data_IF_567332417590
#
_entry.id   IF_567332417590
#
_cell.length_a   1.000
_cell.length_b   1.000
_cell.length_c   1.000
_cell.angle_alpha   90.00
_cell.angle_beta   90.00
_cell.angle_gamma   90.00
#
_symmetry.space_group_name_H-M   'P 1'
#
loop_
_entity.id
_entity.type
_entity.pdbx_description
1 polymer ?
#
# COMPACT_ATOMS: atom_id res chain seq x y z
N UNK A 1 43.77 56.53 66.23
CA UNK A 1 44.25 55.21 65.45
C UNK A 1 43.21 54.09 65.83
N UNK A 2 41.93 54.40 64.96
CA UNK A 2 40.76 53.47 65.40
C UNK A 2 40.79 52.31 64.31
N UNK A 3 40.79 50.92 64.71
CA UNK A 3 40.59 49.74 63.84
C UNK A 3 39.34 49.61 62.86
N UNK A 4 39.98 49.28 61.50
CA UNK A 4 39.04 49.22 60.44
C UNK A 4 38.52 47.61 61.04
N UNK A 5 37.02 47.38 60.43
CA UNK A 5 36.42 46.43 60.19
C UNK A 5 36.99 45.38 59.21
N UNK A 6 37.08 44.13 59.64
CA UNK A 6 37.01 43.14 58.50
C UNK A 6 35.92 42.64 57.59
N UNK A 7 35.67 42.73 56.91
CA UNK A 7 34.79 42.56 55.33
C UNK A 7 35.10 41.03 54.96
N UNK A 8 33.40 40.34 55.46
CA UNK A 8 33.21 38.68 55.35
C UNK A 8 33.44 38.41 53.78
N UNK A 9 33.86 37.64 53.24
CA UNK A 9 33.84 37.24 51.84
C UNK A 9 32.59 36.65 51.25
N UNK A 10 31.96 37.15 49.88
CA UNK A 10 30.65 36.82 49.82
C UNK A 10 30.74 35.36 49.36
N UNK A 11 29.61 34.67 48.96
CA UNK A 11 28.99 33.56 48.82
C UNK A 11 29.23 33.30 47.32
N UNK A 12 29.80 32.45 46.26
CA UNK A 12 29.44 32.37 45.00
C UNK A 12 28.36 31.37 45.00
N UNK A 13 27.58 31.80 43.55
CA UNK A 13 26.87 31.41 43.06
C UNK A 13 26.77 30.54 42.75
N UNK A 14 26.42 29.06 42.47
CA UNK A 14 25.89 28.06 42.24
C UNK A 14 25.46 28.22 40.16
N UNK A 15 26.20 27.41 40.11
CA UNK A 15 25.90 27.29 38.12
C UNK A 15 25.03 26.79 38.15
N UNK A 16 24.11 26.64 37.19
CA UNK A 16 22.93 25.90 37.00
C UNK A 16 23.73 24.42 36.24
N UNK A 17 23.14 23.19 37.01
CA UNK A 17 23.00 21.93 36.47
C UNK A 17 23.18 22.25 34.47
N UNK A 18 23.96 21.61 33.48
CA UNK A 18 23.35 21.25 32.10
C UNK A 18 21.95 20.73 32.08
N UNK A 19 21.19 21.16 31.33
CA UNK A 19 20.09 20.34 31.10
C UNK A 19 19.88 18.61 31.08
N UNK A 20 19.27 18.37 32.05
CA UNK A 20 19.26 16.83 31.89
C UNK A 20 19.52 16.09 30.84
N UNK A 21 20.23 15.09 30.48
CA UNK A 21 19.90 13.93 29.34
C UNK A 21 19.01 13.22 30.70
N UNK A 22 17.81 13.01 29.50
CA UNK A 22 16.77 12.79 29.86
C UNK A 22 17.09 11.30 29.18
N UNK A 23 17.32 10.11 30.21
CA UNK A 23 17.16 9.09 30.10
C UNK A 23 16.29 8.25 29.08
N UNK A 24 16.44 8.28 28.24
CA UNK A 24 15.76 7.72 26.65
C UNK A 24 15.62 6.54 27.41
N UNK A 25 15.01 5.79 27.90
CA UNK A 25 14.69 4.41 28.05
C UNK A 25 14.59 3.25 27.41
N UNK A 26 14.73 2.21 26.77
CA UNK A 26 14.94 1.44 25.96
C UNK A 26 13.87 1.64 25.39
N UNK A 27 13.95 1.89 23.85
CA UNK A 27 12.83 2.52 22.97
C UNK A 27 11.64 0.79 23.10
N UNK A 28 11.24 1.21 23.29
CA UNK A 28 10.02 -0.08 24.13
C UNK A 28 10.08 -1.01 22.81
N UNK A 29 10.02 -2.43 22.76
CA UNK A 29 10.27 -3.03 21.25
C UNK A 29 8.43 -3.52 21.36
N UNK A 30 8.41 -2.06 20.10
CA UNK A 30 6.88 -2.62 19.39
C UNK A 30 6.96 -3.28 18.22
N UNK A 31 5.55 -4.41 17.85
CA UNK A 31 5.67 -4.34 16.82
C UNK A 31 5.46 -3.42 15.44
N UNK A 32 6.16 -3.67 14.33
CA UNK A 32 6.32 -3.14 13.29
C UNK A 32 5.27 -4.04 12.26
N UNK A 33 5.48 -5.25 11.71
CA UNK A 33 4.86 -5.95 11.12
C UNK A 33 4.67 -7.28 11.81
N UNK A 34 3.61 -7.72 11.19
CA UNK A 34 3.47 -9.04 11.67
C UNK A 34 3.18 -10.03 10.48
N UNK A 35 3.84 -11.27 9.98
CA UNK A 35 3.93 -11.86 9.07
C UNK A 35 3.29 -13.28 9.66
N UNK A 36 2.06 -13.50 8.39
CA UNK A 36 1.18 -14.67 8.64
C UNK A 36 0.89 -15.81 7.93
N UNK A 37 1.95 -16.97 7.90
CA UNK A 37 1.32 -18.10 6.99
C UNK A 37 0.14 -18.50 6.86
N UNK A 38 -0.61 -19.04 5.80
CA UNK A 38 -1.52 -19.83 6.52
C UNK A 38 -1.82 -20.86 5.61
N UNK A 39 -2.12 -22.57 6.06
CA UNK A 39 -2.14 -23.45 5.46
C UNK A 39 -3.83 -23.96 6.07
N UNK A 40 -4.76 -24.44 5.14
CA UNK A 40 -6.20 -24.05 5.51
C UNK A 40 -6.37 -25.13 6.74
N UNK A 41 -6.83 -24.69 7.34
CA UNK A 41 -7.58 -25.54 8.66
C UNK A 41 -6.47 -25.27 10.00
N UNK A 42 -5.26 -24.97 9.79
CA UNK A 42 -3.89 -24.92 10.77
C UNK A 42 -4.15 -23.85 11.80
N UNK A 43 -3.18 -23.17 13.08
CA UNK A 43 -3.34 -21.76 13.65
C UNK A 43 -1.82 -21.51 12.41
N UNK A 44 -2.12 -20.02 12.10
CA UNK A 44 -0.99 -19.29 11.45
C UNK A 44 -0.11 -19.37 11.95
N UNK A 45 1.23 -19.81 11.29
CA UNK A 45 2.73 -19.32 11.48
C UNK A 45 2.64 -17.95 11.84
N UNK A 46 3.18 -17.43 12.63
CA UNK A 46 3.17 -16.29 13.12
C UNK A 46 4.88 -15.54 13.20
N UNK A 47 5.27 -14.64 12.23
CA UNK A 47 6.53 -13.37 12.83
C UNK A 47 6.25 -12.08 13.07
N UNK A 48 6.72 -11.87 13.51
CA UNK A 48 6.69 -10.23 14.33
C UNK A 48 8.06 -9.84 13.86
N UNK A 49 7.81 -8.82 13.54
CA UNK A 49 9.28 -7.53 12.97
C UNK A 49 8.99 -6.75 13.64
N UNK A 50 10.22 -6.33 14.81
CA UNK A 50 10.44 -5.83 15.83
C UNK A 50 10.58 -4.75 15.54
N UNK A 51 10.48 -2.80 15.95
CA UNK A 51 11.08 -1.59 15.64
C UNK A 51 12.62 -2.12 16.01
N UNK A 52 13.14 -3.14 16.56
CA UNK A 52 14.83 -3.35 16.92
C UNK A 52 15.40 -3.41 15.40
N UNK A 53 14.67 -4.19 14.49
CA UNK A 53 15.02 -4.46 12.98
C UNK A 53 14.83 -3.48 12.04
N UNK A 54 14.89 -2.15 12.53
CA UNK A 54 14.76 -0.89 11.74
C UNK A 54 15.98 -0.52 10.90
N UNK A 55 17.28 -0.77 10.94
CA UNK A 55 18.40 -0.93 10.26
C UNK A 55 18.25 -1.89 8.92
N UNK A 56 17.43 -2.66 9.41
CA UNK A 56 17.23 -3.72 8.30
C UNK A 56 16.11 -3.71 7.27
N UNK A 57 15.09 -3.10 7.79
CA UNK A 57 13.66 -2.25 7.26
C UNK A 57 14.12 -1.38 6.04
N UNK A 58 14.71 -0.28 7.01
CA UNK A 58 15.60 1.18 5.81
C UNK A 58 16.60 0.49 5.01
N UNK A 59 17.37 -0.57 4.96
CA UNK A 59 18.04 -1.01 4.03
C UNK A 59 17.26 -1.85 3.11
N UNK A 60 16.46 -2.83 3.09
CA UNK A 60 15.75 -3.59 2.44
C UNK A 60 15.16 -2.66 1.49
N UNK A 61 14.05 -1.95 2.22
CA UNK A 61 13.33 -0.93 1.42
C UNK A 61 14.15 0.04 0.36
N UNK A 62 15.03 0.93 0.84
CA UNK A 62 15.89 1.33 -0.11
C UNK A 62 16.35 0.84 -1.37
N UNK A 63 17.02 -0.94 -0.92
CA UNK A 63 17.54 -1.83 -1.74
C UNK A 63 16.39 -1.92 -3.28
N UNK A 64 15.98 -2.88 -2.47
CA UNK A 64 14.49 -3.51 -2.79
C UNK A 64 14.44 -3.14 -4.42
N UNK A 65 13.52 -2.17 -4.09
CA UNK A 65 12.99 -1.43 -5.43
C UNK A 65 13.90 -1.16 -6.47
N UNK A 66 15.02 -0.80 -6.00
CA UNK A 66 15.95 -0.73 -7.29
C UNK A 66 16.19 -2.00 -7.98
N UNK A 67 16.54 -2.71 -7.31
CA UNK A 67 16.98 -4.38 -7.71
C UNK A 67 15.31 -4.82 -8.91
N UNK A 68 14.42 -4.36 -8.21
CA UNK A 68 13.36 -4.62 -9.03
C UNK A 68 12.62 -3.94 -10.12
N UNK A 69 13.41 -2.32 -10.09
CA UNK A 69 13.08 -1.74 -11.10
C UNK A 69 13.44 -1.92 -12.78
N UNK A 70 15.16 -2.81 -12.42
CA UNK A 70 15.94 -3.30 -13.32
C UNK A 70 15.83 -4.57 -13.38
N UNK A 71 14.40 -4.93 -13.58
CA UNK A 71 14.55 -6.74 -13.57
C UNK A 71 13.91 -7.03 -15.13
N UNK A 72 13.77 -5.98 -16.01
CA UNK A 72 13.79 -6.69 -17.33
C UNK A 72 15.55 -7.14 -17.68
N UNK A 73 16.20 -6.84 -17.24
CA UNK A 73 17.91 -7.23 -16.73
C UNK A 73 18.02 -8.73 -16.49
N UNK A 74 17.63 -9.37 -15.22
CA UNK A 74 18.05 -10.28 -14.49
C UNK A 74 16.57 -11.26 -14.45
N UNK A 75 15.19 -10.79 -14.78
CA UNK A 75 14.45 -12.02 -14.74
C UNK A 75 14.52 -13.17 -15.44
N UNK A 76 14.78 -12.95 -16.66
CA UNK A 76 15.24 -13.74 -17.84
C UNK A 76 16.39 -14.69 -17.53
N UNK A 77 17.30 -14.57 -16.06
CA UNK A 77 18.67 -15.18 -16.05
C UNK A 77 18.39 -15.66 -14.90
N UNK A 78 18.80 -17.52 -15.03
CA UNK A 78 18.31 -18.10 -13.99
C UNK A 78 19.31 -17.96 -12.73
N UNK A 79 20.90 -17.71 -13.32
CA UNK A 79 21.81 -17.61 -11.81
C UNK A 79 21.36 -16.40 -11.00
N UNK A 80 20.89 -15.20 -11.82
CA UNK A 80 20.72 -14.05 -11.29
C UNK A 80 19.16 -14.01 -10.45
N UNK A 81 18.54 -14.98 -10.74
CA UNK A 81 17.00 -15.50 -9.73
C UNK A 81 17.45 -15.86 -8.73
N UNK A 82 17.91 -16.93 -9.05
CA UNK A 82 18.71 -17.84 -7.88
C UNK A 82 19.45 -16.71 -6.65
N UNK A 83 20.22 -16.20 -7.27
CA UNK A 83 21.30 -15.33 -6.25
C UNK A 83 20.29 -14.28 -5.31
N UNK A 84 19.29 -13.48 -6.27
CA UNK A 84 18.10 -12.83 -5.57
C UNK A 84 17.09 -13.28 -4.83
N UNK A 85 17.00 -14.72 -5.45
CA UNK A 85 16.65 -15.65 -4.27
C UNK A 85 16.82 -15.73 -2.72
N UNK A 86 18.40 -16.25 -2.57
CA UNK A 86 19.18 -15.94 -1.48
C UNK A 86 19.20 -14.32 -1.10
N UNK A 87 19.18 -13.83 -1.55
CA UNK A 87 19.38 -12.29 -0.81
C UNK A 87 17.93 -12.19 -0.42
N UNK A 88 16.65 -12.58 -1.17
CA UNK A 88 15.48 -12.05 -0.23
C UNK A 88 15.31 -13.22 1.01
N UNK A 89 15.90 -14.48 1.07
CA UNK A 89 16.26 -15.14 2.13
C UNK A 89 16.66 -14.59 3.23
N UNK A 90 18.08 -13.92 3.12
CA UNK A 90 18.74 -13.60 3.59
C UNK A 90 18.27 -12.48 4.78
N UNK A 91 17.41 -11.37 3.52
CA UNK A 91 17.04 -10.12 4.04
C UNK A 91 15.66 -10.79 4.87
N UNK A 92 14.93 -11.51 4.72
CA UNK A 92 13.94 -12.11 5.81
C UNK A 92 14.40 -12.74 6.96
N UNK A 93 15.62 -13.23 6.88
CA UNK A 93 16.43 -13.20 8.22
C UNK A 93 16.46 -12.40 8.78
N UNK A 94 17.58 -11.22 8.58
CA UNK A 94 17.65 -9.89 9.41
C UNK A 94 16.03 -9.29 9.65
N UNK A 95 14.87 -9.68 8.86
CA UNK A 95 14.21 -9.19 9.73
C UNK A 95 13.13 -10.29 10.61
N UNK A 96 13.71 -11.16 10.99
CA UNK A 96 13.63 -12.03 12.36
C UNK A 96 12.69 -13.36 11.59
N UNK A 97 12.23 -13.80 10.63
CA UNK A 97 12.21 -14.96 9.71
C UNK A 97 13.24 -15.78 9.68
N UNK A 98 13.05 -16.81 10.67
CA UNK A 98 14.23 -17.83 10.52
C UNK A 98 14.54 -18.97 9.27
N UNK A 99 15.79 -19.03 9.19
CA UNK A 99 16.21 -20.18 8.17
C UNK A 99 15.15 -20.86 7.76
N UNK A 100 14.94 -21.61 9.46
CA UNK A 100 14.45 -23.27 10.03
C UNK A 100 13.02 -22.86 10.03
N UNK A 101 12.21 -21.51 9.74
CA UNK A 101 10.54 -21.25 9.59
C UNK A 101 10.36 -21.11 7.83
N UNK A 102 11.50 -21.23 7.26
CA UNK A 102 11.31 -20.89 5.54
C UNK A 102 10.79 -22.21 4.85
N UNK A 103 11.02 -23.59 5.16
CA UNK A 103 10.04 -24.33 4.60
C UNK A 103 8.64 -24.42 5.12
N UNK A 104 8.27 -23.75 6.51
CA UNK A 104 6.93 -24.00 6.60
C UNK A 104 5.96 -22.80 6.06
N UNK A 105 6.77 -21.55 6.04
CA UNK A 105 6.26 -20.42 4.57
C UNK A 105 5.91 -21.24 3.37
N UNK A 106 7.30 -21.83 2.98
CA UNK A 106 6.70 -22.56 1.73
C UNK A 106 5.37 -23.84 1.24
N UNK A 107 5.14 -23.92 2.46
CA UNK A 107 3.57 -24.84 2.07
C UNK A 107 2.62 -24.09 2.57
N UNK A 108 2.63 -22.98 2.84
CA UNK A 108 1.82 -21.79 2.92
C UNK A 108 1.20 -21.30 1.25
N UNK A 109 -0.31 -21.64 1.16
CA UNK A 109 -1.10 -20.98 0.06
C UNK A 109 -0.85 -19.83 0.20
N UNK A 110 -1.27 -19.03 1.09
CA UNK A 110 -1.58 -17.54 1.42
C UNK A 110 -0.17 -16.86 2.51
N UNK A 111 0.14 -16.08 2.52
CA UNK A 111 0.60 -15.17 3.33
C UNK A 111 -0.07 -13.79 3.75
N UNK A 112 -0.25 -13.63 4.39
CA UNK A 112 -0.52 -11.92 5.20
C UNK A 112 0.78 -11.08 5.57
N UNK A 113 0.85 -10.24 5.22
CA UNK A 113 1.58 -9.40 5.68
C UNK A 113 1.34 -7.97 6.52
N UNK A 114 0.89 -7.96 7.92
CA UNK A 114 -0.01 -6.42 8.83
C UNK A 114 1.53 -5.43 8.89
N UNK A 115 0.49 -4.51 8.24
CA UNK A 115 1.71 -3.25 8.89
C UNK A 115 0.98 -2.71 10.29
N UNK A 116 1.49 -2.17 11.64
CA UNK A 116 0.96 -2.00 12.17
C UNK A 116 1.22 -0.59 12.52
N UNK A 117 -0.09 0.72 12.51
CA UNK A 117 -0.03 1.66 12.57
C UNK A 117 0.63 1.91 14.00
N UNK A 118 1.75 2.78 14.09
CA UNK A 118 2.56 3.75 15.27
C UNK A 118 1.67 4.69 15.39
N UNK A 119 1.18 4.28 16.74
CA UNK A 119 0.01 6.09 17.57
C UNK A 119 1.44 6.90 17.11
N UNK A 120 0.13 8.04 16.46
CA UNK A 120 0.88 9.22 16.37
C UNK A 120 1.87 10.08 16.79
N UNK A 121 2.59 9.68 17.85
CA UNK A 121 3.72 10.56 19.46
C UNK A 121 4.81 10.00 18.62
N UNK A 122 4.89 8.96 17.82
CA UNK A 122 6.54 8.79 17.64
C UNK A 122 6.95 8.32 16.36
N UNK A 123 7.71 10.02 15.72
CA UNK A 123 8.31 10.20 14.64
C UNK A 123 9.19 9.02 13.64
N UNK A 124 10.01 7.96 14.63
CA UNK A 124 10.94 7.11 14.61
C UNK A 124 10.27 5.91 13.85
N UNK A 125 8.58 5.38 14.78
CA UNK A 125 8.00 4.49 14.44
C UNK A 125 7.62 4.56 13.33
N UNK A 126 7.02 5.80 12.75
CA UNK A 126 5.94 6.29 11.48
C UNK A 126 7.03 6.25 10.48
N UNK A 127 8.57 6.79 10.31
CA UNK A 127 9.57 6.23 9.42
C UNK A 127 9.21 5.16 9.05
N UNK A 128 9.76 4.07 9.92
CA UNK A 128 10.10 3.13 9.82
C UNK A 128 8.92 2.00 9.14
N UNK A 129 7.98 2.15 9.67
CA UNK A 129 6.60 2.01 8.70
C UNK A 129 6.17 2.56 7.31
N UNK A 130 6.70 3.59 6.64
CA UNK A 130 6.78 4.25 5.98
C UNK A 130 7.70 3.32 5.13
N UNK A 131 8.85 2.98 5.21
CA UNK A 131 9.79 1.67 4.99
C UNK A 131 9.36 0.56 4.65
N UNK A 132 8.62 0.36 6.09
CA UNK A 132 8.35 -1.33 5.65
C UNK A 132 7.37 -1.49 5.05
N UNK A 133 6.60 -0.46 4.40
CA UNK A 133 5.35 0.07 3.56
C UNK A 133 6.12 -0.36 1.65
N UNK A 134 7.25 0.26 1.46
CA UNK A 134 8.08 -0.12 0.27
C UNK A 134 8.52 -1.33 0.07
N UNK A 135 8.91 -2.15 1.33
CA UNK A 135 9.26 -3.65 1.16
C UNK A 135 8.16 -3.89 0.00
N UNK A 136 9.25 -4.77 -0.72
CA UNK A 136 8.54 -5.69 -1.77
C UNK A 136 8.34 -7.02 -1.17
N UNK A 137 6.98 -7.50 -0.49
CA UNK A 137 6.69 -8.79 0.56
C UNK A 137 6.64 -9.18 -0.53
N UNK A 138 5.70 -9.34 -1.47
CA UNK A 138 5.46 -10.18 -2.34
C UNK A 138 6.26 -11.11 -3.38
N UNK A 139 7.51 -10.06 -3.55
CA UNK A 139 8.87 -10.94 -4.01
C UNK A 139 9.52 -11.51 -3.51
N UNK A 140 9.93 -10.62 -1.78
CA UNK A 140 10.85 -11.19 -1.20
C UNK A 140 10.01 -12.55 -0.52
N UNK A 141 8.58 -13.06 0.09
CA UNK A 141 8.46 -13.96 0.21
C UNK A 141 8.05 -15.08 -0.86
N UNK A 142 7.54 -14.76 -1.88
CA UNK A 142 7.39 -15.65 -3.20
C UNK A 142 9.04 -15.73 -3.63
N UNK A 143 10.21 -15.23 -3.68
CA UNK A 143 11.20 -16.46 -3.97
C UNK A 143 11.94 -16.34 -2.70
N UNK A 144 11.88 -16.03 -1.36
CA UNK A 144 12.80 -16.98 -0.67
C UNK A 144 11.82 -18.57 -0.78
N UNK A 145 10.65 -18.65 -0.45
CA UNK A 145 9.99 -19.34 -0.30
C UNK A 145 9.87 -20.82 -1.61
N UNK A 146 10.37 -19.90 -3.01
CA UNK A 146 10.72 -20.78 -3.84
C UNK A 146 11.81 -21.77 -3.56
N UNK A 147 13.02 -20.74 -3.14
CA UNK A 147 14.78 -21.42 -2.82
C UNK A 147 13.87 -22.50 -2.03
N UNK A 148 13.07 -22.32 -1.05
CA UNK A 148 12.87 -23.47 -0.35
C UNK A 148 12.32 -24.87 -0.08
N UNK A 149 11.51 -24.58 -1.68
CA UNK A 149 11.37 -25.80 -2.29
C UNK A 149 9.61 -25.86 -2.75
N UNK A 150 9.59 -24.44 -2.83
CA UNK A 150 7.90 -24.23 -3.14
C UNK A 150 7.59 -24.42 -4.89
N UNK A 151 6.86 -25.39 -5.56
CA UNK A 151 6.53 -24.65 -6.60
C UNK A 151 4.84 -24.23 -6.98
N UNK A 152 4.12 -24.63 -5.83
CA UNK A 152 2.84 -23.71 -6.15
C UNK A 152 3.02 -22.55 -5.90
N UNK A 153 1.91 -21.62 -6.91
CA UNK A 153 1.73 -19.79 -6.43
C UNK A 153 1.61 -19.89 -4.97
N UNK A 154 1.71 -18.78 -4.46
CA UNK A 154 1.66 -18.15 -3.22
C UNK A 154 0.87 -17.09 -3.21
N UNK A 155 -0.11 -16.72 -2.50
CA UNK A 155 -0.77 -15.28 -2.49
C UNK A 155 -0.02 -14.96 -1.57
N UNK A 156 0.66 -13.28 -1.65
CA UNK A 156 1.22 -12.68 -0.47
C UNK A 156 -0.14 -11.53 -0.91
N UNK A 157 -0.39 -10.77 0.52
CA UNK A 157 -1.66 -9.55 0.63
C UNK A 157 -1.12 -8.86 2.00
N UNK A 158 -0.49 -7.76 1.53
CA UNK A 158 -0.97 -6.58 2.69
C UNK A 158 -2.25 -6.18 3.58
N UNK A 159 -1.90 -6.20 4.80
CA UNK A 159 -2.95 -5.72 5.89
C UNK A 159 -2.79 -4.50 6.40
N UNK A 160 -3.35 -3.79 6.26
CA UNK A 160 -3.22 -2.28 7.81
C UNK A 160 -4.87 -2.06 8.28
N UNK A 161 -4.82 -2.95 9.38
CA UNK A 161 -6.21 -3.09 9.81
C UNK A 161 -6.77 -1.54 10.35
N UNK A 162 -7.67 -1.04 9.69
CA UNK A 162 -8.39 0.31 9.97
C UNK A 162 -10.29 0.05 10.09
N UNK A 163 -10.52 -1.38 11.07
CA UNK A 163 -11.40 -1.18 12.04
C UNK A 163 -12.85 -1.38 10.60
N UNK A 164 -12.46 -1.22 9.85
CA UNK A 164 -13.44 -1.37 8.53
C UNK A 164 -14.33 -2.66 8.43
N UNK A 165 -15.17 -3.20 8.87
CA UNK A 165 -15.94 -4.48 8.61
C UNK A 165 -16.86 -4.58 7.16
N UNK A 166 -15.85 -5.36 5.89
CA UNK A 166 -17.03 -4.50 5.04
C UNK A 166 -17.38 -6.38 4.64
N UNK A 167 -18.59 -6.51 4.05
CA UNK A 167 -19.63 -7.47 3.08
C UNK A 167 -18.90 -7.04 2.05
N UNK A 168 -18.26 -7.63 0.81
CA UNK A 168 -17.79 -8.27 -0.37
C UNK A 168 -18.74 -8.47 -0.98
N UNK A 169 -19.52 -7.53 -1.31
CA UNK A 169 -20.33 -7.50 -2.43
C UNK A 169 -20.06 -6.92 -3.42
N UNK A 170 -20.51 -7.38 -4.76
CA UNK A 170 -20.72 -7.23 -6.46
C UNK A 170 -20.92 -5.67 -6.21
N UNK A 171 -20.17 -4.78 -6.66
CA UNK A 171 -20.22 -2.99 -6.73
C UNK A 171 -21.59 -2.56 -7.73
N UNK A 172 -22.75 -2.03 -6.99
CA UNK A 172 -23.32 -1.09 -7.52
C UNK A 172 -23.59 -0.02 -8.61
N UNK A 173 -22.39 0.62 -8.07
CA UNK A 173 -21.96 1.62 -8.83
C UNK A 173 -20.84 1.52 -8.96
N UNK A 174 -19.97 2.04 -9.52
CA UNK A 174 -18.29 2.40 -10.15
C UNK A 174 -18.03 3.30 -10.52
N UNK A 175 -17.17 4.03 -10.17
CA UNK A 175 -16.69 5.60 -10.63
C UNK A 175 -14.87 4.95 -11.61
N UNK A 176 -15.19 5.67 -12.64
CA UNK A 176 -13.71 5.18 -13.34
C UNK A 176 -12.98 6.83 -13.54
N UNK A 177 -12.29 7.17 -13.18
CA UNK A 177 -11.25 8.56 -12.79
C UNK A 177 -10.45 7.99 -13.99
N UNK A 178 -10.27 8.76 -15.11
CA UNK A 178 -9.02 9.11 -16.00
C UNK A 178 -8.52 10.29 -15.42
N UNK A 179 -7.25 9.99 -15.79
CA UNK A 179 -6.48 11.25 -15.53
C UNK A 179 -5.20 11.87 -16.28
N UNK A 180 -5.86 12.07 -17.95
CA UNK A 180 -4.98 12.46 -18.74
C UNK A 180 -4.39 14.19 -18.71
N UNK A 181 -4.47 14.64 -17.44
CA UNK A 181 -3.64 16.41 -17.67
C UNK A 181 -3.26 16.82 -18.88
N UNK A 182 -3.25 18.29 -19.66
CA UNK A 182 -2.52 18.39 -20.06
C UNK A 182 -1.61 18.19 -21.16
N UNK A 183 -0.62 18.19 -20.87
CA UNK A 183 0.72 17.25 -22.24
C UNK A 183 0.53 15.68 -21.73
N UNK A 184 -0.13 15.47 -20.66
CA UNK A 184 -0.43 13.49 -20.52
C UNK A 184 -1.22 13.00 -21.74
N UNK A 185 -2.19 14.04 -22.31
CA UNK A 185 -3.35 13.38 -22.89
C UNK A 185 -2.98 13.24 -24.38
N UNK A 186 -1.73 14.17 -24.67
CA UNK A 186 -1.05 13.44 -25.86
C UNK A 186 -0.17 12.47 -26.03
N UNK A 187 -0.17 11.29 -25.12
CA UNK A 187 1.12 10.46 -24.87
C UNK A 187 0.35 9.37 -24.70
N UNK A 188 -1.11 9.30 -23.64
CA UNK A 188 -1.41 8.48 -23.19
C UNK A 188 -3.07 8.53 -23.61
N UNK A 189 -3.84 7.07 -24.02
CA UNK A 189 -5.10 6.89 -24.11
C UNK A 189 -5.71 5.52 -23.40
N UNK A 190 -6.85 6.25 -22.63
CA UNK A 190 -7.66 4.87 -21.89
C UNK A 190 -9.26 4.50 -22.25
N UNK A 191 -9.10 4.64 -23.28
CA UNK A 191 -10.46 3.76 -24.30
C UNK A 191 -10.09 2.60 -24.17
N UNK A 192 -9.75 1.65 -24.01
CA UNK A 192 -9.14 0.49 -23.81
C UNK A 192 -9.77 0.01 -22.50
N UNK A 193 -8.86 0.23 -21.31
CA UNK A 193 -9.37 -0.03 -20.19
C UNK A 193 -10.86 0.32 -19.97
N UNK A 194 -11.22 1.51 -20.62
CA UNK A 194 -12.79 1.98 -20.19
C UNK A 194 -13.67 1.00 -20.82
N UNK A 195 -13.22 0.29 -21.68
CA UNK A 195 -13.78 -0.75 -22.62
C UNK A 195 -13.54 -2.09 -22.02
N UNK A 196 -12.85 -2.71 -21.41
CA UNK A 196 -12.82 -3.49 -20.92
C UNK A 196 -13.67 -3.97 -19.22
N UNK A 197 -13.41 -2.40 -18.66
CA UNK A 197 -13.91 -2.42 -16.84
C UNK A 197 -15.27 -2.20 -17.23
N UNK A 198 -15.92 -1.59 -18.23
CA UNK A 198 -17.09 -1.21 -18.49
C UNK A 198 -18.03 -2.26 -18.86
N UNK A 199 -17.47 -3.77 -19.44
CA UNK A 199 -17.73 -4.64 -19.55
C UNK A 199 -17.58 -5.88 -18.20
N UNK A 200 -16.70 -5.64 -17.64
CA UNK A 200 -16.52 -6.34 -16.38
C UNK A 200 -17.42 -5.82 -15.13
N UNK A 201 -17.90 -4.62 -14.84
CA UNK A 201 -18.91 -4.50 -14.15
C UNK A 201 -20.20 -4.22 -14.31
N UNK A 202 -20.68 -5.07 -15.98
CA UNK A 202 -22.36 -4.69 -16.26
C UNK A 202 -22.64 -3.27 -16.78
N UNK A 203 -21.85 -2.43 -16.98
CA UNK A 203 -22.19 -1.42 -17.13
C UNK A 203 -22.46 -0.10 -15.92
N UNK A 204 -22.31 -0.89 -15.44
CA UNK A 204 -22.60 0.29 -13.76
C UNK A 204 -21.61 1.16 -13.78
N UNK A 205 -21.00 1.84 -14.41
CA UNK A 205 -19.86 2.80 -14.72
C UNK A 205 -20.50 3.73 -14.96
N UNK A 206 -19.73 5.37 -13.84
CA UNK A 206 -19.64 6.39 -14.85
C UNK A 206 -18.87 7.21 -14.80
N UNK A 207 -17.82 7.96 -15.44
CA UNK A 207 -16.26 8.41 -15.52
C UNK A 207 -16.42 9.91 -15.47
N UNK A 208 -14.99 9.98 -14.64
CA UNK A 208 -15.08 11.18 -14.28
C UNK A 208 -13.50 11.39 -15.38
N UNK A 209 -13.67 11.98 -16.34
CA UNK A 209 -12.51 12.75 -17.56
C UNK A 209 -11.99 13.44 -17.26
N UNK A 210 -10.71 13.48 -17.00
CA UNK A 210 -10.06 14.52 -16.56
C UNK A 210 -10.37 15.47 -15.93
N UNK A 211 -11.25 15.32 -14.89
CA UNK A 211 -12.06 16.75 -14.79
C UNK A 211 -11.06 17.59 -13.86
N UNK A 212 -11.18 19.16 -13.85
CA UNK A 212 -10.52 20.06 -12.81
C UNK A 212 -10.79 19.17 -11.63
N UNK A 213 -9.69 19.48 -10.15
CA UNK A 213 -9.86 18.83 -9.05
C UNK A 213 -11.02 19.03 -8.32
N UNK A 214 -11.67 20.31 -8.41
CA UNK A 214 -13.17 20.50 -7.60
C UNK A 214 -13.64 19.66 -7.79
N UNK A 215 -14.23 19.50 -9.46
CA UNK A 215 -15.51 18.62 -9.72
C UNK A 215 -14.91 17.39 -9.30
N UNK A 216 -13.95 16.80 -9.85
CA UNK A 216 -13.48 15.14 -9.11
C UNK A 216 -13.93 15.29 -7.31
N UNK A 217 -13.57 16.29 -6.67
CA UNK A 217 -14.25 15.90 -5.54
C UNK A 217 -15.69 15.99 -4.93
N UNK A 218 -16.11 16.86 -5.94
CA UNK A 218 -17.48 17.01 -6.56
C UNK A 218 -18.46 15.57 -6.34
N UNK A 219 -18.01 15.16 -7.87
CA UNK A 219 -18.28 13.77 -7.90
C UNK A 219 -18.29 12.46 -7.07
N UNK A 220 -16.71 12.35 -6.61
CA UNK A 220 -16.66 11.46 -5.58
C UNK A 220 -17.94 11.72 -4.74
N UNK A 221 -17.65 13.14 -3.88
CA UNK A 221 -18.50 13.47 -2.69
C UNK A 221 -20.40 13.64 -3.05
N UNK A 222 -20.51 13.13 -4.41
CA UNK A 222 -22.11 12.75 -5.03
C UNK A 222 -22.64 11.56 -4.35
N UNK A 223 -22.17 10.46 -4.78
CA UNK A 223 -22.58 8.90 -4.78
C UNK A 223 -21.64 8.18 -3.97
N UNK A 224 -22.60 7.70 -3.21
CA UNK A 224 -21.85 6.11 -2.46
C UNK A 224 -21.41 4.91 -3.22
N UNK A 225 -20.16 5.26 -4.07
CA UNK A 225 -19.23 4.42 -4.72
C UNK A 225 -19.22 3.56 -4.15
N UNK A 226 -19.05 2.20 -4.79
CA UNK A 226 -18.89 0.95 -4.29
C UNK A 226 -17.19 0.27 -4.48
N UNK A 227 -16.66 0.95 -5.55
CA UNK A 227 -15.35 0.57 -6.37
C UNK A 227 -15.52 2.25 -7.04
N UNK A 228 -14.05 2.55 -6.92
CA UNK A 228 -13.19 3.56 -7.45
C UNK A 228 -12.29 3.02 -8.50
N UNK A 229 -12.44 2.84 -9.69
CA UNK A 229 -11.09 2.88 -10.69
C UNK A 229 -10.70 3.68 -10.91
N UNK A 230 -8.73 3.44 -10.70
CA UNK A 230 -8.19 4.85 -11.19
C UNK A 230 -7.19 4.78 -12.38
N UNK A 231 -7.35 5.06 -13.65
CA UNK A 231 -6.20 5.28 -14.58
C UNK A 231 -5.60 6.66 -14.61
N UNK A 232 -4.44 6.75 -14.55
CA UNK A 232 -4.09 8.05 -15.16
C UNK A 232 -2.17 7.71 -14.89
N UNK A 233 -1.16 8.74 -14.70
CA UNK A 233 -0.22 8.77 -14.75
C UNK A 233 0.31 9.02 -13.59
N UNK A 234 1.62 8.29 -12.75
CA UNK A 234 1.68 8.71 -11.47
C UNK A 234 2.79 9.46 -11.51
N UNK A 235 3.60 10.05 -10.57
CA UNK A 235 4.27 11.30 -10.12
C UNK A 235 6.13 10.92 -10.89
N UNK A 236 6.44 9.53 -10.77
CA UNK A 236 7.53 9.62 -11.18
C UNK A 236 7.66 8.79 -12.95
N UNK A 237 6.13 8.17 -13.75
CA UNK A 237 6.10 8.11 -14.76
C UNK A 237 6.15 9.62 -15.28
N UNK A 238 5.89 10.96 -14.92
CA UNK A 238 5.39 12.10 -15.29
C UNK A 238 6.64 12.58 -15.67
N UNK A 239 7.62 12.14 -14.91
CA UNK A 239 8.81 12.64 -15.07
C UNK A 239 9.61 12.13 -16.09
N UNK A 240 9.43 10.99 -16.72
CA UNK A 240 10.03 10.33 -17.75
C UNK A 240 9.28 10.53 -19.45
N UNK A 241 8.31 10.96 -19.15
CA UNK A 241 6.83 10.91 -20.80
C UNK A 241 7.14 12.24 -20.70
N UNK A 242 7.76 13.51 -19.66
CA UNK A 242 7.70 15.17 -20.34
C UNK A 242 8.40 15.69 -19.99
N UNK A 243 9.50 15.90 -20.69
CA UNK A 243 11.32 16.26 -20.49
C UNK A 243 10.74 17.76 -19.50
N UNK A 244 11.58 17.87 -18.30
CA UNK A 244 11.84 18.82 -17.45
C UNK A 244 10.26 19.11 -17.37
N UNK A 245 9.51 18.11 -16.64
CA UNK A 245 7.90 18.23 -16.41
C UNK A 245 8.12 18.99 -14.66
N UNK A 246 9.46 18.84 -13.76
CA UNK A 246 9.34 19.44 -12.82
C UNK A 246 10.16 20.77 -13.15
N UNK A 247 10.95 21.28 -13.85
CA UNK A 247 11.49 22.77 -14.23
C UNK A 247 10.72 23.94 -13.61
N UNK A 248 9.59 23.71 -13.91
CA UNK A 248 8.15 24.89 -13.94
C UNK A 248 7.57 24.63 -12.12
N UNK A 249 8.33 23.91 -11.60
CA UNK A 249 7.75 23.78 -10.17
C UNK A 249 8.96 24.51 -9.52
N UNK A 250 10.06 23.79 -9.57
CA UNK A 250 11.39 24.38 -9.00
C UNK A 250 11.26 26.08 -9.52
N UNK A 251 11.06 26.61 -10.17
CA UNK A 251 11.04 28.13 -10.70
C UNK A 251 10.29 29.32 -9.54
N UNK A 252 9.89 28.63 -8.76
CA UNK A 252 9.32 29.80 -7.81
C UNK A 252 9.85 30.15 -6.76
N UNK A 253 10.03 31.29 -6.40
CA UNK A 253 10.98 32.07 -5.81
C UNK A 253 11.84 31.50 -4.71
N UNK A 254 12.79 31.25 -4.05
CA UNK A 254 13.25 31.39 -2.69
C UNK A 254 12.32 30.89 -1.44
N UNK A 255 11.83 32.28 -1.08
CA UNK A 255 10.72 32.84 -0.17
C UNK A 255 9.39 32.16 -0.58
N UNK A 256 8.90 31.77 -1.70
CA UNK A 256 7.63 30.96 -1.73
C UNK A 256 8.14 29.30 -1.88
N UNK A 257 7.19 28.76 -1.04
CA UNK A 257 7.03 27.45 -0.91
C UNK A 257 7.02 26.74 -2.49
N UNK A 258 7.86 25.99 -2.77
CA UNK A 258 7.22 24.93 -3.95
C UNK A 258 5.73 24.62 -4.12
N UNK A 259 5.04 25.30 -5.15
CA UNK A 259 4.19 25.09 -5.10
C UNK A 259 3.24 23.73 -5.22
N UNK A 260 4.12 22.88 -5.39
CA UNK A 260 3.92 20.88 -5.12
C UNK A 260 4.23 20.25 -4.00
N UNK A 261 4.26 19.90 -3.11
CA UNK A 261 4.69 19.07 -2.07
C UNK A 261 4.60 17.83 -1.88
N UNK A 262 5.36 17.66 -3.81
CA UNK A 262 5.64 15.94 -3.76
C UNK A 262 7.31 15.65 -4.31
N UNK A 263 7.83 17.22 -3.72
CA UNK A 263 9.44 16.78 -4.02
C UNK A 263 9.89 17.55 -2.47
N UNK A 264 10.08 16.59 -1.60
CA UNK A 264 10.31 17.31 -0.07
C UNK A 264 12.17 18.23 -0.18
N UNK A 265 12.22 18.67 1.23
CA UNK A 265 13.31 19.34 0.98
C UNK A 265 14.54 18.49 0.62
N UNK A 266 14.90 17.22 1.00
CA UNK A 266 15.50 16.99 0.60
C UNK A 266 15.90 16.00 -0.92
N UNK A 267 15.22 16.53 -1.55
CA UNK A 267 14.96 16.45 -3.61
C UNK A 267 14.52 15.29 -3.69
N UNK A 268 13.56 14.11 -3.00
CA UNK A 268 13.28 13.50 -3.39
C UNK A 268 11.42 13.47 -3.85
N UNK A 269 11.66 12.74 -4.48
CA UNK A 269 10.47 12.89 -5.65
C UNK A 269 9.08 12.00 -5.31
N UNK A 270 8.56 12.12 -3.78
CA UNK A 270 7.66 11.08 -3.66
C UNK A 270 6.54 10.53 -4.64
N UNK A 271 5.81 9.38 -4.36
CA UNK A 271 4.98 8.62 -5.27
C UNK A 271 3.67 9.46 -4.79
N UNK A 272 2.29 9.56 -5.91
CA UNK A 272 1.27 10.64 -5.85
C UNK A 272 0.92 10.02 -7.38
N UNK A 273 0.06 11.09 -7.69
CA UNK A 273 -0.31 11.01 -9.13
C UNK A 273 -0.65 12.68 -9.46
N UNK A 274 -0.22 12.36 -11.32
CA UNK A 274 -0.87 13.73 -11.81
C UNK A 274 -2.30 14.48 -11.97
N UNK A 275 -3.17 15.01 -11.27
CA UNK A 275 -4.10 15.27 -11.58
C UNK A 275 -4.52 16.67 -12.43
N UNK A 276 -5.35 17.17 -12.81
CA UNK A 276 -5.89 18.61 -13.65
C UNK A 276 -6.59 19.61 -12.16
N UNK A 277 -5.67 20.37 -12.30
CA UNK A 277 -5.87 21.63 -11.51
C UNK A 277 -7.33 22.09 -11.86
N UNK A 278 -7.52 22.95 -9.97
CA UNK A 278 -8.59 24.11 -10.99
C UNK A 278 -8.17 24.88 -11.87
N UNK A 279 -6.76 25.41 -11.65
CA UNK A 279 -6.38 26.12 -12.50
C UNK A 279 -4.93 25.93 -13.83
N UNK A 280 -4.49 25.23 -12.96
CA UNK A 280 -3.16 24.41 -13.43
C UNK A 280 -3.64 22.94 -14.88
N UNK A 281 -3.19 22.78 -16.01
CA UNK A 281 -2.79 21.80 -16.52
C UNK A 281 -3.18 20.72 -15.77
N UNK A 282 -1.96 20.43 -15.60
CA UNK A 282 -1.17 19.24 -14.83
C UNK A 282 -0.34 19.50 -13.66
N UNK A 283 -0.76 18.86 -12.21
CA UNK A 283 -0.83 19.37 -10.84
C UNK A 283 -0.99 17.86 -10.43
N UNK A 284 0.55 17.83 -9.77
CA UNK A 284 1.09 16.76 -8.93
C UNK A 284 0.42 16.40 -7.88
N UNK A 285 -0.03 15.46 -7.30
CA UNK A 285 -0.54 15.35 -6.14
C UNK A 285 -0.26 14.20 -5.14
N UNK A 286 0.48 14.45 -4.27
CA UNK A 286 1.16 13.18 -3.05
C UNK A 286 0.78 12.49 -2.46
N UNK A 287 0.62 11.06 -2.65
CA UNK A 287 0.24 9.95 -2.24
C UNK A 287 -1.11 10.12 -1.20
N UNK A 288 -0.16 11.05 0.25
CA UNK A 288 -1.22 11.22 1.27
C UNK A 288 -2.33 12.10 1.05
N UNK A 289 -2.35 12.97 0.01
CA UNK A 289 -3.40 13.70 -0.24
C UNK A 289 -4.70 12.92 -1.21
N UNK A 290 -4.28 11.90 -2.20
CA UNK A 290 -5.36 11.14 -2.78
C UNK A 290 -6.36 10.71 -1.46
N UNK A 291 -6.24 10.33 -0.51
CA UNK A 291 -7.75 9.40 0.32
C UNK A 291 -8.76 10.77 0.46
N UNK A 292 -8.03 12.04 0.66
CA UNK A 292 -9.14 13.25 0.92
C UNK A 292 -9.93 13.33 -0.57
N UNK A 293 -9.19 13.49 -1.51
CA UNK A 293 -9.73 13.12 -2.98
C UNK A 293 -10.75 12.09 -3.26
N UNK A 294 -10.25 10.72 -3.33
CA UNK A 294 -10.96 9.59 -3.53
C UNK A 294 -11.81 9.25 -2.59
N UNK A 295 -11.57 9.22 -1.34
CA UNK A 295 -12.52 9.02 -0.11
C UNK A 295 -13.66 9.91 -0.04
N UNK A 296 -13.19 10.92 -0.67
CA UNK A 296 -14.55 12.27 0.28
C UNK A 296 -14.86 12.20 1.27
N UNK A 297 -15.52 13.25 1.49
CA UNK A 297 -15.79 12.92 3.43
C UNK A 297 -17.08 12.08 4.12
N UNK A 298 -17.49 11.10 3.34
CA UNK A 298 -18.85 10.18 4.01
C UNK A 298 -18.20 8.82 4.35
N UNK A 299 -19.55 8.97 5.15
CA UNK A 299 -19.60 7.66 6.15
C UNK A 299 -19.86 5.94 5.78
N UNK A 300 -19.60 6.03 4.27
CA UNK A 300 -19.60 4.57 3.61
C UNK A 300 -18.64 5.20 2.33
N UNK A 301 -17.16 4.34 2.81
CA UNK A 301 -16.15 4.20 2.05
C UNK A 301 -16.78 3.71 0.84
N UNK A 302 -15.88 3.60 -0.36
CA UNK A 302 -15.48 2.62 -1.19
C UNK A 302 -14.78 0.98 -0.99
N UNK A 303 -15.57 -0.04 -1.14
CA UNK A 303 -15.09 -1.26 -1.17
C UNK A 303 -13.74 -1.75 -1.09
N UNK A 304 -13.67 -1.15 -2.37
CA UNK A 304 -11.92 -1.43 -3.20
C UNK A 304 -11.88 -0.11 -3.95
N UNK A 305 -10.49 0.35 -3.72
CA UNK A 305 -9.80 1.53 -4.74
C UNK A 305 -8.90 0.56 -6.04
N UNK A 306 -9.12 0.51 -7.10
CA UNK A 306 -7.81 0.01 -8.52
C UNK A 306 -7.51 0.92 -8.42
N UNK A 307 -5.56 1.22 -8.68
CA UNK A 307 -5.18 2.23 -8.84
C UNK A 307 -4.44 1.21 -10.49
N UNK A 308 -4.73 1.62 -11.30
CA UNK A 308 -3.88 1.16 -12.49
C UNK A 308 -2.73 2.80 -12.81
N UNK A 309 -1.90 2.51 -11.88
CA UNK A 309 -0.78 3.89 -12.35
C UNK A 309 0.28 3.04 -11.55
N UNK A 310 1.60 3.55 -12.09
CA UNK A 310 3.09 2.83 -11.83
C UNK A 310 3.28 3.73 -10.38
N UNK A 311 3.82 2.69 -9.19
CA UNK A 311 4.36 3.20 -7.77
C UNK A 311 3.17 3.29 -6.97
N UNK A 312 2.28 3.17 -7.43
CA UNK A 312 0.50 3.39 -6.75
C UNK A 312 0.47 2.32 -5.66
N UNK A 313 1.24 0.79 -5.52
CA UNK A 313 1.19 -0.22 -4.26
C UNK A 313 1.88 0.09 -3.27
N UNK A 314 2.63 0.53 -3.24
CA UNK A 314 3.37 1.10 -1.70
C UNK A 314 2.52 1.84 -0.79
N UNK A 315 2.61 3.08 -1.35
CA UNK A 315 2.31 3.96 -0.38
C UNK A 315 0.83 4.98 -0.67
N UNK A 316 0.47 5.13 -1.97
CA UNK A 316 -0.89 5.38 -2.04
C UNK A 316 -1.84 4.31 -2.03
N UNK A 317 -1.68 2.87 -2.10
CA UNK A 317 -3.15 1.57 -1.76
C UNK A 317 -2.82 2.28 -0.23
N UNK A 318 -1.75 1.77 0.50
CA UNK A 318 -2.18 1.67 1.68
C UNK A 318 -2.31 2.73 2.41
N UNK A 319 -2.41 3.80 2.12
CA UNK A 319 -3.15 5.86 2.49
C UNK A 319 -4.56 5.52 2.07
N UNK A 320 -4.89 4.93 1.08
CA UNK A 320 -6.82 4.71 0.73
C UNK A 320 -7.11 3.67 1.81
N UNK A 321 -6.76 2.71 2.14
CA UNK A 321 -6.96 1.74 3.33
C UNK A 321 -6.80 2.22 4.33
N UNK A 322 -6.05 3.11 4.84
CA UNK A 322 -5.75 3.70 6.36
C UNK A 322 -6.65 4.58 6.45
N UNK A 323 -6.75 5.14 5.77
CA UNK A 323 -8.61 6.55 5.62
C UNK A 323 -9.60 5.57 5.43
N UNK A 324 -10.04 4.35 4.97
CA UNK A 324 -11.05 3.69 5.26
C UNK A 324 -11.87 2.64 4.19
N UNK A 325 -10.68 2.45 2.99
CA UNK A 325 -11.25 1.84 2.11
C UNK A 325 -10.87 0.37 2.20
N UNK A 326 -11.82 -0.50 1.96
CA UNK A 326 -11.58 -1.89 2.80
C UNK A 326 -10.50 -2.52 1.99
N UNK A 327 -10.24 -2.35 0.85
CA UNK A 327 -9.13 -3.05 -0.18
C UNK A 327 -8.27 -1.70 -1.08
N UNK A 328 -7.59 -1.41 -1.32
CA UNK A 328 -6.72 -0.75 -2.85
C UNK A 328 -6.10 -2.08 -3.34
N UNK A 329 -5.58 -1.70 -4.46
CA UNK A 329 -4.78 -2.80 -5.52
C UNK A 329 -4.02 -1.67 -6.13
N UNK A 330 -3.12 -1.97 -6.11
CA UNK A 330 -1.71 -0.72 -6.95
C UNK A 330 -0.86 -1.74 -7.58
N UNK A 331 0.60 -1.22 -8.25
CA UNK A 331 1.57 -1.79 -8.25
C UNK A 331 2.88 -1.14 -7.58
N UNK A 332 3.53 -2.06 -7.18
CA UNK A 332 4.92 -1.71 -6.47
C UNK A 332 5.85 -0.85 -7.65
N UNK A 333 5.94 -1.00 -8.95
CA UNK A 333 6.67 -0.62 -9.70
C UNK A 333 5.97 -0.46 -11.61
N UNK A 334 6.58 -0.07 -12.12
CA UNK A 334 5.99 0.01 -13.59
C UNK A 334 5.42 -1.56 -13.98
N UNK A 335 4.50 -1.63 -14.98
CA UNK A 335 3.62 -2.78 -15.17
C UNK A 335 3.29 -2.30 -16.65
N UNK A 336 3.60 -3.57 -17.80
CA UNK A 336 2.99 -3.19 -19.02
C UNK A 336 1.41 -2.78 -19.24
N UNK A 337 0.86 -1.97 -19.52
CA UNK A 337 -0.34 -1.56 -19.20
C UNK A 337 -0.91 -2.33 -20.10
N UNK A 338 -0.94 -3.05 -20.93
CA UNK A 338 -2.16 -4.38 -21.22
C UNK A 338 -2.19 -5.28 -20.73
N UNK A 339 -0.88 -5.55 -19.83
CA UNK A 339 -1.16 -6.85 -18.76
C UNK A 339 -1.81 -6.33 -17.59
N UNK A 340 -1.32 -4.85 -17.13
CA UNK A 340 -2.23 -4.13 -16.20
C UNK A 340 -3.93 -4.30 -16.55
N UNK A 341 -4.27 -3.66 -17.51
CA UNK A 341 -5.63 -3.61 -17.90
C UNK A 341 -6.37 -5.02 -17.93
N UNK A 342 -5.85 -6.24 -18.53
CA UNK A 342 -6.22 -7.89 -18.73
C UNK A 342 -6.24 -8.22 -17.05
N UNK A 343 -5.44 -8.12 -16.03
CA UNK A 343 -5.66 -8.35 -14.56
C UNK A 343 -6.63 -6.77 -14.19
N UNK A 344 -6.80 -5.92 -14.08
CA UNK A 344 -8.07 -5.33 -13.35
C UNK A 344 -9.38 -5.81 -14.59
N UNK A 345 -9.16 -6.33 -15.35
CA UNK A 345 -10.61 -6.54 -16.08
C UNK A 345 -10.88 -8.52 -15.72
N UNK A 346 -9.93 -8.95 -15.24
CA UNK A 346 -9.60 -10.35 -14.84
C UNK A 346 -10.49 -10.48 -13.09
N UNK A 347 -10.19 -8.89 -12.43
CA UNK A 347 -10.62 -8.72 -10.93
C UNK A 347 -12.00 -8.75 -10.78
N UNK A 348 -11.80 -7.46 -12.15
CA UNK A 348 -13.61 -7.06 -11.75
C UNK A 348 -14.81 -8.16 -12.22
N UNK A 349 -14.49 -8.89 -13.39
CA UNK A 349 -15.33 -9.73 -13.86
C UNK A 349 -15.14 -11.11 -12.80
N UNK A 350 -13.89 -11.84 -12.14
CA UNK A 350 -14.53 -12.51 -11.08
C UNK A 350 -15.37 -11.75 -10.02
N UNK A 351 -15.21 -10.81 -9.27
CA UNK A 351 -16.01 -10.17 -8.37
C UNK A 351 -17.04 -9.95 -9.13
N UNK A 352 -17.35 -9.19 -9.90
CA UNK A 352 -19.08 -8.97 -10.30
C UNK A 352 -19.99 -10.27 -10.84
N UNK A 353 -19.08 -11.05 -11.70
CA UNK A 353 -19.71 -12.18 -12.21
C UNK A 353 -19.36 -13.77 -11.11
N UNK A 354 -18.02 -14.09 -10.96
CA UNK A 354 -17.79 -15.19 -10.42
C UNK A 354 -18.40 -15.13 -8.73
N UNK A 355 -19.27 -13.81 -8.34
CA UNK A 355 -19.55 -13.76 -6.98
C UNK A 355 -18.51 -14.08 -6.21
N UNK A 356 -17.43 -14.20 -6.31
CA UNK A 356 -16.38 -14.10 -5.76
C UNK A 356 -16.15 -13.25 -3.88
N UNK A 357 -15.81 -12.97 -3.34
CA UNK A 357 -15.45 -11.59 -2.22
C UNK A 357 -14.12 -11.45 -3.08
N UNK A 358 -13.58 -9.76 -2.76
CA UNK A 358 -12.35 -8.92 -3.43
C UNK A 358 -10.98 -9.83 -3.18
N UNK A 359 -11.35 -10.25 -2.17
CA UNK A 359 -10.14 -11.55 -1.48
C UNK A 359 -10.34 -12.67 -2.98
N UNK A 360 -11.33 -13.19 -3.55
CA UNK A 360 -11.11 -14.44 -4.05
C UNK A 360 -11.30 -13.57 -5.40
N UNK A 361 -11.39 -12.66 -5.81
CA UNK A 361 -11.35 -12.07 -7.08
C UNK A 361 -10.22 -11.83 -7.51
N UNK A 362 -9.29 -11.16 -6.04
CA UNK A 362 -8.22 -11.17 -6.96
C UNK A 362 -7.29 -12.09 -7.32
N UNK A 363 -7.08 -13.02 -6.05
CA UNK A 363 -6.78 -14.77 -6.28
C UNK A 363 -7.33 -14.86 -7.75
N UNK A 364 -8.26 -14.99 -8.09
CA UNK A 364 -9.04 -15.61 -9.39
C UNK A 364 -7.86 -14.97 -10.15
N UNK A 365 -8.12 -13.49 -10.60
CA UNK A 365 -7.34 -12.93 -11.60
C UNK A 365 -6.12 -13.24 -11.56
N UNK A 366 -4.71 -12.92 -10.24
CA UNK A 366 -3.99 -13.17 -10.05
C UNK A 366 -3.39 -14.79 -10.50
N UNK A 367 -4.42 -15.99 -10.82
CA UNK A 367 -3.83 -16.92 -10.68
C UNK A 367 -4.47 -17.09 -12.43
N UNK A 368 -5.08 -16.16 -13.04
CA UNK A 368 -5.64 -16.14 -14.37
C UNK A 368 -4.10 -15.86 -15.21
N UNK A 369 -3.52 -14.87 -14.27
CA UNK A 369 -2.49 -14.54 -15.34
C UNK A 369 -1.35 -15.64 -15.13
N UNK A 370 -0.65 -15.43 -16.55
CA UNK A 370 0.59 -16.28 -17.14
C UNK A 370 2.00 -15.77 -17.94
N UNK A 371 2.59 -16.75 -18.10
CA UNK A 371 3.68 -16.63 -18.64
C UNK A 371 4.84 -15.77 -17.68
N UNK A 372 6.13 -14.93 -18.72
CA UNK A 372 7.01 -14.72 -17.80
C UNK A 372 7.05 -13.59 -17.55
N UNK A 373 5.89 -12.74 -17.71
CA UNK A 373 5.43 -11.20 -17.21
C UNK A 373 5.03 -11.33 -15.64
N UNK A 374 4.58 -12.42 -15.09
CA UNK A 374 4.22 -12.86 -13.67
C UNK A 374 5.76 -12.80 -12.86
N UNK A 375 6.43 -12.95 -13.29
CA UNK A 375 7.74 -12.98 -12.37
C UNK A 375 7.87 -11.56 -11.53
N UNK A 376 7.13 -10.91 -10.50
CA UNK A 376 7.43 -9.97 -9.52
C UNK A 376 7.08 -8.53 -10.13
N UNK A 377 5.80 -8.81 -11.05
CA UNK A 377 4.49 -7.83 -11.29
C UNK A 377 4.25 -6.81 -10.64
N UNK A 378 4.47 -7.19 -9.27
CA UNK A 378 4.43 -5.95 -8.55
C UNK A 378 3.05 -5.73 -8.03
N UNK A 379 2.25 -6.42 -8.42
CA UNK A 379 0.74 -6.41 -8.44
C UNK A 379 0.52 -6.38 -6.45
N UNK A 380 -0.07 -5.85 -6.03
CA UNK A 380 -0.37 -5.46 -4.23
C UNK A 380 -1.56 -5.00 -4.39
N UNK A 381 -1.87 -5.89 -3.57
CA UNK A 381 -3.50 -5.79 -2.39
C UNK A 381 -3.42 -5.72 -1.22
N UNK A 382 -3.97 -4.34 -0.85
CA UNK A 382 -3.87 -3.56 0.85
C UNK A 382 -5.19 -4.44 0.93
N UNK A 383 -5.58 -4.60 2.14
CA UNK A 383 -6.89 -5.17 2.99
C UNK A 383 -7.39 -4.01 4.23
N UNK A 384 -8.26 -3.82 4.68
CA UNK A 384 -8.76 -3.30 5.82
C UNK A 384 -8.74 -3.74 6.87
N UNK A 385 -8.67 -5.19 6.44
CA UNK A 385 -9.07 -6.09 7.84
C UNK A 385 -7.96 -7.45 7.40
N UNK A 386 -8.04 -8.42 8.32
CA UNK A 386 -6.96 -9.62 7.97
C UNK A 386 -8.00 -10.65 7.46
N UNK A 387 -7.49 -11.10 6.47
CA UNK A 387 -8.67 -11.80 5.93
C UNK A 387 -8.11 -13.72 6.22
N UNK A 388 -6.61 -13.82 7.48
CA UNK A 388 -6.38 -14.92 8.41
C UNK A 388 -7.58 -15.07 9.51
N UNK A 389 -8.34 -16.15 9.49
CA UNK A 389 -9.59 -16.75 10.25
C UNK A 389 -11.07 -16.10 9.82
N UNK A 390 -10.91 -15.70 8.79
CA UNK A 390 -12.05 -15.19 7.54
C UNK A 390 -12.80 -16.06 7.54
N UNK A 391 -12.60 -17.47 7.91
CA UNK A 391 -13.55 -19.09 7.05
C UNK A 391 -13.56 -19.43 8.11
N UNK A 392 -13.63 -19.19 9.38
CA UNK A 392 -13.59 -19.52 10.49
C UNK A 392 -14.82 -18.80 11.36
N UNK A 393 -15.06 -17.80 10.76
CA UNK A 393 -16.27 -16.69 11.50
C UNK A 393 -17.61 -17.24 10.36
N UNK A 394 -17.14 -17.45 8.99
CA UNK A 394 -18.45 -17.84 7.91
C UNK A 394 -19.02 -19.46 8.27
N UNK A 395 -17.95 -20.25 8.51
CA UNK A 395 -18.86 -21.93 9.22
C UNK A 395 -19.74 -21.29 10.64
N UNK A 396 -19.25 -20.05 11.85
CA UNK A 396 -19.90 -19.91 13.23
C UNK A 396 -20.92 -19.28 12.46
N UNK A 397 -21.22 -18.64 11.91
CA UNK A 397 -22.42 -18.02 11.55
C UNK A 397 -23.40 -18.80 10.18
N UNK A 398 -23.62 -19.85 10.00
CA UNK A 398 -24.36 -20.84 9.56
C UNK A 398 -24.71 -21.50 10.11
N UNK A 399 -24.88 -21.43 11.67
CA UNK A 399 -25.71 -22.29 12.44
C UNK A 399 -27.50 -22.08 12.16
N UNK A 400 -28.21 -22.28 11.69
CA UNK A 400 -29.88 -22.23 11.29
C UNK A 400 -30.10 -21.88 12.65
N UNK A 401 -30.76 -20.86 13.10
CA UNK A 401 -31.83 -21.14 14.55
C UNK A 401 -32.47 -21.69 13.82
N UNK A 402 -32.83 -23.20 14.69
CA UNK A 402 -33.83 -24.17 14.14
C UNK A 402 -33.84 -24.69 16.10
N UNK A 403 -35.40 -24.29 16.40
CA UNK A 403 -36.29 -25.33 16.56
C UNK A 403 -37.57 -24.74 17.16
N UNK A 404 -38.41 -24.35 16.13
CA UNK A 404 -39.88 -24.69 16.34
C UNK A 404 -40.52 -25.58 17.73
N UNK A 405 -40.73 -25.29 18.27
CA UNK A 405 -41.62 -26.17 19.21
C UNK A 405 -42.84 -26.65 18.83
N UNK A 406 -42.73 -27.43 17.98
CA UNK A 406 -44.64 -27.98 18.11
C UNK A 406 -44.74 -28.59 19.26
N UNK A 407 -45.63 -28.48 20.20
CA UNK A 407 -45.85 -29.13 20.83
C UNK A 407 -47.55 -28.71 20.63
N UNK A 408 -48.28 -29.83 20.00
CA UNK A 408 -49.42 -30.34 19.17
C UNK A 408 -50.38 -30.94 20.50
N UNK A 409 -51.82 -30.62 20.73
CA UNK A 409 -52.77 -30.94 21.48
C UNK A 409 -53.55 -31.53 22.80
N UNK A 410 -54.11 -30.43 23.28
CA UNK A 410 -55.41 -31.07 24.25
C UNK A 410 -56.68 -30.81 23.56
#
# INVERSE_FOLDING_TARGET
>A
MAQKPVRKPAKKAATPPPPGSGNAGPAARRPLVTIRAHEGGEEPLTHVVMSSAGPAILNIARRWPYILRVRSRWAGDPDMRDYFAEQASNDLTKLGVSAADMPKFALAGHIEVELHDPKADVAEAARLMEAASEIPWEYLLTSATRNAGRFNPLLVTRCFSNGVDVNSTPPRQVLFVESAPGRIDQEYEFDDEETRIRAAVNNKMEIAPTLPLSKLKAMVAAKNWEAIHVTGVDTHQAAWLIDGFYDVFEKTKPDEKSKTDVIDESDILHDGMILRGDTESEFPIRYDHLPAILLGSKKKKPQVITLNLYYSGARTARELVREGAHAAIGFLDEIDDEFAEQFFQAFYWAWCHGGNPIQGAFLEAWKGMDGDRMHGTGIVIWLGSSMIGFEARKKNTAKPASKKKRTGAR
#
